data_IF_268891374774
#
_entry.id   IF_268891374774
#
_cell.length_a   1.000
_cell.length_b   1.000
_cell.length_c   1.000
_cell.angle_alpha   90.00
_cell.angle_beta   90.00
_cell.angle_gamma   90.00
#
_symmetry.space_group_name_H-M   'P 1'
#
loop_
_entity.id
_entity.type
_entity.pdbx_description
1 polymer ?
#
# COMPACT_ATOMS: atom_id res chain seq x y z
N UNK A 1 -8.09 4.44 -5.51
CA UNK A 1 -8.74 3.54 -4.88
C UNK A 1 -7.40 2.61 -4.91
N UNK A 2 -7.03 1.55 -3.74
CA UNK A 2 -6.37 0.11 -4.18
C UNK A 2 -6.19 -0.58 -5.06
N UNK A 3 -5.75 -0.84 -6.42
CA UNK A 3 -5.96 -1.91 -6.85
C UNK A 3 -5.20 -3.69 -6.93
N UNK A 4 -4.30 -3.07 -5.96
CA UNK A 4 -3.46 -4.34 -5.48
C UNK A 4 -2.64 -4.18 -4.07
N UNK A 5 -2.47 -4.98 -3.65
CA UNK A 5 -1.60 -5.25 -2.21
C UNK A 5 -0.85 -6.65 -2.45
N UNK A 6 0.54 -6.72 -2.24
CA UNK A 6 0.80 -7.90 -1.64
C UNK A 6 0.43 -8.73 -0.93
N UNK A 7 0.16 -8.35 0.46
CA UNK A 7 -0.16 -9.07 1.52
C UNK A 7 -0.59 -7.99 2.57
N UNK A 8 -2.38 -8.31 3.07
CA UNK A 8 -2.93 -7.60 3.55
C UNK A 8 -3.52 -8.43 5.05
N UNK A 9 -2.41 -9.32 5.71
CA UNK A 9 -2.94 -9.97 6.49
C UNK A 9 -3.50 -9.53 7.86
N UNK A 10 -2.84 -8.27 8.18
CA UNK A 10 -3.13 -7.92 9.83
C UNK A 10 -3.79 -6.60 9.76
N UNK A 11 -4.11 -5.41 8.36
CA UNK A 11 -4.97 -4.89 8.32
C UNK A 11 -4.94 -4.13 6.86
N UNK A 12 -6.11 -3.98 6.26
CA UNK A 12 -6.22 -4.03 4.77
C UNK A 12 -5.14 -2.35 4.18
N UNK A 13 -4.52 -2.58 2.75
CA UNK A 13 -4.42 -1.43 2.47
C UNK A 13 -5.35 -0.37 2.04
N UNK A 14 -6.38 -0.73 2.17
CA UNK A 14 -7.63 0.62 1.96
C UNK A 14 -7.34 1.91 2.92
N UNK A 15 -7.07 1.19 4.21
CA UNK A 15 -6.44 2.31 5.41
C UNK A 15 -5.62 3.31 5.12
N UNK A 16 -4.84 3.31 3.89
CA UNK A 16 -4.09 4.37 3.56
C UNK A 16 -4.36 5.78 3.45
N UNK A 17 -5.75 4.90 2.31
CA UNK A 17 -6.51 6.33 1.58
C UNK A 17 -7.54 6.36 2.51
N UNK A 18 -7.93 6.54 3.77
CA UNK A 18 -8.62 7.06 4.52
C UNK A 18 -8.42 8.51 5.06
N UNK A 19 -9.38 8.99 5.09
CA UNK A 19 -9.59 10.70 4.86
C UNK A 19 -9.07 11.17 6.49
N UNK A 20 -9.35 10.68 7.44
CA UNK A 20 -9.45 10.51 8.83
C UNK A 20 -7.69 10.36 9.18
N UNK A 21 -7.53 11.27 10.50
CA UNK A 21 -6.30 10.78 11.04
C UNK A 21 -6.10 9.34 11.27
N UNK A 22 -5.20 8.18 11.68
CA UNK A 22 -5.43 6.95 12.06
C UNK A 22 -5.35 7.00 13.73
N UNK A 23 -6.38 5.82 14.28
CA UNK A 23 -6.53 5.75 15.71
C UNK A 23 -6.12 4.77 15.75
N UNK A 24 -5.80 4.69 17.56
CA UNK A 24 -5.33 3.67 18.15
C UNK A 24 -6.48 3.20 19.13
N UNK A 25 -6.70 1.94 19.34
CA UNK A 25 -7.74 1.26 20.41
C UNK A 25 -7.34 0.03 20.83
N UNK A 26 -7.01 0.15 21.99
CA UNK A 26 -6.49 -0.46 22.70
C UNK A 26 -7.39 -2.03 23.02
N UNK A 27 -8.38 -1.74 22.72
CA UNK A 27 -9.08 -3.05 23.36
C UNK A 27 -9.66 -3.73 21.77
N UNK A 28 -9.16 -3.28 20.78
CA UNK A 28 -10.18 -3.82 19.22
C UNK A 28 -8.80 -4.85 18.84
N UNK A 29 -9.41 -5.94 18.17
CA UNK A 29 -8.95 -7.04 17.41
C UNK A 29 -9.68 -7.47 16.67
N UNK A 30 -9.06 -8.12 15.38
CA UNK A 30 -9.40 -8.58 14.35
C UNK A 30 -9.33 -10.35 14.56
N UNK A 31 -9.89 -10.89 13.69
CA UNK A 31 -9.46 -12.63 13.67
C UNK A 31 -7.88 -12.94 13.28
N UNK A 32 -7.67 -12.00 12.86
CA UNK A 32 -6.24 -11.80 12.41
C UNK A 32 -4.68 -11.35 13.38
N UNK A 33 -5.62 -10.39 14.53
CA UNK A 33 -4.52 -10.24 15.50
C UNK A 33 -5.47 -8.81 15.90
N UNK A 34 -4.29 -7.92 16.64
CA UNK A 34 -4.48 -6.58 17.08
C UNK A 34 -5.01 -5.86 15.40
N UNK A 35 -6.17 -5.14 15.62
CA UNK A 35 -6.27 -3.86 14.84
C UNK A 35 -5.71 -3.08 14.74
N UNK A 36 -5.34 -2.74 13.74
CA UNK A 36 -4.52 -1.59 13.10
C UNK A 36 -5.50 -0.82 12.69
N UNK A 37 -5.44 0.82 12.51
CA UNK A 37 -5.58 2.36 10.99
C UNK A 37 -4.12 2.60 10.63
N UNK A 38 -4.52 1.29 9.73
CA UNK A 38 -3.28 1.35 8.54
C UNK A 38 -3.10 0.01 7.57
N UNK A 39 -2.02 -0.19 6.81
CA UNK A 39 -1.80 -1.60 5.90
C UNK A 39 -0.65 -2.05 6.93
N UNK A 40 -0.79 -3.54 6.84
CA UNK A 40 0.05 -4.28 7.97
C UNK A 40 0.12 -5.77 7.37
N UNK A 41 1.45 -6.28 6.76
CA UNK A 41 1.43 -7.62 6.17
C UNK A 41 2.22 -8.35 7.18
N UNK A 42 2.34 -9.41 6.61
CA UNK A 42 2.93 -10.49 8.13
C UNK A 42 4.41 -10.26 7.59
N UNK A 43 4.88 -10.47 8.72
CA UNK A 43 6.68 -10.66 8.39
C UNK A 43 7.19 -11.35 7.47
N UNK A 44 7.76 -10.67 6.72
CA UNK A 44 8.83 -11.11 4.87
C UNK A 44 9.73 -11.78 5.82
N UNK A 45 10.17 -13.28 5.19
CA UNK A 45 11.26 -14.24 5.52
C UNK A 45 12.00 -14.54 4.27
N UNK A 46 11.48 -13.70 3.37
CA UNK A 46 12.16 -13.89 2.52
C UNK A 46 12.84 -12.30 1.63
N UNK A 47 13.59 -12.15 0.36
CA UNK A 47 13.94 -11.06 -0.04
C UNK A 47 12.51 -10.18 -1.10
N UNK A 48 13.02 -8.73 -1.16
CA UNK A 48 11.97 -8.10 -1.53
C UNK A 48 11.52 -7.89 -0.42
N UNK A 49 10.18 -6.92 -0.84
CA UNK A 49 9.15 -6.03 0.11
C UNK A 49 7.95 -6.06 -0.62
N UNK A 50 6.97 -6.06 0.67
CA UNK A 50 5.37 -5.70 0.34
C UNK A 50 5.27 -4.30 -0.51
N UNK A 51 4.52 -4.17 -1.60
CA UNK A 51 3.92 -3.04 -2.04
C UNK A 51 2.16 -3.05 -2.60
N UNK A 52 1.68 -2.09 -2.93
CA UNK A 52 0.23 -1.71 -3.51
C UNK A 52 0.21 -1.13 -4.41
N UNK A 53 -0.63 -1.13 -5.54
CA UNK A 53 -0.60 0.40 -6.22
C UNK A 53 -2.25 0.57 -6.04
N UNK A 54 -2.09 1.66 -6.72
CA UNK A 54 -2.96 2.93 -5.58
C UNK A 54 -3.54 3.71 -6.88
N UNK A 55 -4.58 3.87 -7.56
CA UNK A 55 -5.10 4.51 -8.35
C UNK A 55 -5.85 5.94 -8.11
N UNK A 56 -5.19 7.27 -8.78
CA UNK A 56 -5.40 8.04 -8.23
C UNK A 56 -6.65 8.69 -8.98
N UNK A 57 -7.59 9.67 -8.42
CA UNK A 57 -8.60 9.65 -8.53
C UNK A 57 -8.42 10.88 -9.76
N UNK A 58 -7.63 11.45 -10.10
CA UNK A 58 -7.08 12.14 -11.81
C UNK A 58 -5.77 12.25 -11.63
N UNK A 59 -5.58 12.48 -12.98
CA UNK A 59 -4.08 12.30 -13.85
C UNK A 59 -3.28 13.64 -13.18
N UNK A 60 -2.21 13.64 -13.04
CA UNK A 60 -1.44 14.47 -12.05
C UNK A 60 -0.22 14.48 -12.03
N UNK A 61 0.54 15.14 -11.72
CA UNK A 61 1.83 15.26 -11.18
C UNK A 61 2.53 15.55 -10.12
N UNK A 62 3.05 14.19 -9.16
CA UNK A 62 3.36 14.34 -8.10
C UNK A 62 4.24 15.13 -7.19
N UNK A 63 3.78 16.25 -6.21
CA UNK A 63 4.63 16.94 -6.15
C UNK A 63 5.28 17.00 -4.85
N UNK A 64 4.07 15.56 -3.88
CA UNK A 64 5.49 14.94 -3.08
C UNK A 64 4.21 14.08 -2.27
N UNK A 65 4.69 13.36 -1.00
CA UNK A 65 3.55 11.93 -0.19
C UNK A 65 3.82 12.42 0.97
N UNK A 66 2.64 12.10 1.87
CA UNK A 66 3.17 12.01 3.05
C UNK A 66 2.53 10.47 3.58
N UNK A 67 3.81 10.31 4.22
CA UNK A 67 4.13 9.06 4.89
C UNK A 67 3.82 8.76 6.30
N UNK A 68 2.57 8.01 6.77
CA UNK A 68 2.48 8.30 8.44
C UNK A 68 2.54 6.52 9.22
N UNK A 69 3.45 6.51 9.94
CA UNK A 69 3.62 5.55 10.34
C UNK A 69 2.92 5.34 11.66
N UNK A 70 2.72 5.99 12.20
CA UNK A 70 1.69 6.64 13.70
C UNK A 70 0.87 4.84 14.28
N UNK A 71 1.41 4.73 15.32
CA UNK A 71 1.04 3.06 15.83
C UNK A 71 1.64 2.00 15.85
N UNK A 72 2.55 2.43 14.60
CA UNK A 72 3.53 0.97 14.18
C UNK A 72 5.04 1.10 15.01
N UNK A 73 5.35 0.94 16.02
CA UNK A 73 6.47 1.12 17.02
C UNK A 73 7.21 0.24 16.81
N UNK A 74 7.26 -0.59 16.07
CA UNK A 74 8.82 -1.39 15.84
C UNK A 74 8.20 -2.45 14.98
N UNK A 75 6.94 -2.61 14.35
CA UNK A 75 6.41 -3.01 13.08
C UNK A 75 6.52 -2.33 11.59
N UNK A 76 6.67 -1.42 12.06
CA UNK A 76 6.17 -0.32 10.84
C UNK A 76 7.30 -0.47 9.55
N UNK A 77 7.11 0.11 8.74
CA UNK A 77 7.90 -0.22 7.03
C UNK A 77 9.13 0.79 7.28
N UNK A 78 10.65 0.01 7.76
CA UNK A 78 11.43 1.10 8.00
C UNK A 78 12.35 1.79 6.99
N UNK A 79 11.75 1.22 5.73
CA UNK A 79 11.49 2.09 4.48
C UNK A 79 10.83 1.91 3.49
N UNK A 80 10.48 3.02 2.29
CA UNK A 80 9.57 3.07 0.88
C UNK A 80 10.08 4.17 0.02
N UNK A 81 10.02 3.09 -1.47
CA UNK A 81 9.89 4.33 -2.22
C UNK A 81 8.58 4.41 -2.74
N UNK A 82 8.52 5.22 -4.57
CA UNK A 82 7.51 5.50 -5.04
C UNK A 82 7.71 5.67 -6.37
N UNK A 83 7.28 5.01 -6.97
CA UNK A 83 6.85 4.59 -8.44
C UNK A 83 5.95 4.99 -9.36
N UNK A 84 5.91 5.79 -10.40
CA UNK A 84 4.39 5.90 -10.75
C UNK A 84 4.30 5.57 -12.48
N UNK A 85 3.72 5.67 -12.55
CA UNK A 85 3.40 5.49 -14.51
C UNK A 85 2.02 6.24 -14.95
N UNK A 86 1.97 7.21 -16.11
CA UNK A 86 0.72 7.47 -16.49
C UNK A 86 -0.08 6.27 -17.44
N UNK A 87 -1.45 6.15 -17.27
CA UNK A 87 -2.11 4.54 -18.30
C UNK A 87 -3.33 5.21 -18.73
N UNK A 88 -2.80 5.55 -20.26
CA UNK A 88 -3.76 6.33 -20.88
C UNK A 88 -4.34 5.01 -22.11
N UNK A 89 -3.49 4.29 -22.49
CA UNK A 89 -3.75 2.99 -23.31
C UNK A 89 -5.48 2.63 -23.48
N UNK A 90 -5.85 2.28 -24.29
CA UNK A 90 -6.87 1.21 -24.48
C UNK A 90 -6.55 -0.02 -23.63
N UNK A 91 -5.22 -0.46 -23.52
CA UNK A 91 -4.55 -1.89 -22.62
C UNK A 91 -4.75 -1.58 -21.58
N UNK A 92 -4.25 -0.15 -21.02
CA UNK A 92 -4.60 0.05 -19.38
C UNK A 92 -5.63 0.73 -18.96
N UNK A 93 -6.93 0.74 -19.43
CA UNK A 93 -8.15 0.20 -19.57
C UNK A 93 -8.17 -0.31 -19.40
N UNK A 94 -8.28 -1.81 -19.80
CA UNK A 94 -8.69 -3.78 -19.86
C UNK A 94 -7.80 -3.64 -18.71
N UNK A 95 -6.51 -3.52 -18.31
CA UNK A 95 -5.78 -3.75 -17.06
C UNK A 95 -6.11 -3.19 -15.62
N UNK A 96 -6.88 -1.97 -15.64
CA UNK A 96 -7.04 -1.33 -14.61
C UNK A 96 -8.96 -2.62 -14.04
N UNK A 97 -9.34 -2.22 -15.33
CA UNK A 97 -10.58 -3.58 -15.36
C UNK A 97 -10.27 -4.90 -14.60
N UNK A 98 -9.46 -5.40 -15.13
CA UNK A 98 -8.80 -6.47 -14.67
C UNK A 98 -8.71 -7.20 -12.97
N UNK A 99 -7.91 -5.80 -12.75
CA UNK A 99 -7.46 -5.52 -11.52
C UNK A 99 -8.31 -5.08 -10.53
N UNK A 100 -9.35 -4.20 -10.76
CA UNK A 100 -10.39 -3.72 -9.81
C UNK A 100 -11.27 -5.25 -9.86
N UNK A 101 -11.42 -6.36 -10.44
CA UNK A 101 -11.88 -7.35 -10.64
C UNK A 101 -11.17 -8.81 -9.59
N UNK A 102 -9.97 -8.45 -9.97
CA UNK A 102 -8.72 -9.69 -8.97
C UNK A 102 -8.46 -8.87 -7.68
N UNK A 103 -9.13 -7.87 -7.23
CA UNK A 103 -9.32 -7.54 -5.81
C UNK A 103 -10.70 -7.81 -5.14
N UNK A 104 -11.85 -7.85 -5.87
CA UNK A 104 -12.92 -8.59 -5.11
C UNK A 104 -12.88 -9.41 -4.27
N UNK A 105 -13.54 -9.10 -2.64
CA UNK A 105 -12.90 -10.11 -1.71
C UNK A 105 -11.66 -9.94 -1.11
N UNK A 106 -10.67 -8.85 -1.29
CA UNK A 106 -9.17 -9.00 -1.10
C UNK A 106 -9.66 -7.52 0.38
N UNK A 107 -8.84 -8.14 1.17
CA UNK A 107 -8.66 -6.98 2.44
C UNK A 107 -7.97 -7.88 3.46
N UNK A 108 -8.67 -7.82 4.99
CA UNK A 108 -7.69 -8.10 6.22
C UNK A 108 -7.68 -9.62 5.84
N UNK A 109 -6.56 -10.74 6.41
CA UNK A 109 -6.25 -11.76 6.09
C UNK A 109 -5.85 -12.30 4.78
N UNK A 110 -5.59 -11.23 3.96
CA UNK A 110 -5.39 -11.79 2.78
C UNK A 110 -3.94 -11.59 1.97
N UNK A 111 -3.63 -12.25 0.90
CA UNK A 111 -1.96 -12.52 0.65
C UNK A 111 -2.57 -12.43 -1.17
N UNK A 112 -2.15 -11.84 -1.72
CA UNK A 112 -2.10 -11.62 -3.42
C UNK A 112 -2.06 -13.66 -4.16
N UNK A 113 -2.69 -14.21 -4.57
CA UNK A 113 -2.26 -15.34 -5.11
C UNK A 113 -2.02 -15.34 -6.65
N UNK A 114 -2.05 -16.20 -7.04
CA UNK A 114 -1.57 -16.51 -8.32
C UNK A 114 -2.43 -15.50 -9.48
N UNK A 115 -3.67 -15.44 -9.40
CA UNK A 115 -4.53 -14.89 -10.08
C UNK A 115 -4.23 -13.29 -9.72
N UNK A 116 -3.98 -12.62 -8.69
CA UNK A 116 -3.80 -11.24 -8.41
C UNK A 116 -2.22 -10.44 -8.77
N UNK A 117 -1.24 -12.10 -8.75
CA UNK A 117 0.21 -11.69 -9.55
C UNK A 117 0.31 -11.66 -11.04
N UNK A 118 -0.58 -12.48 -11.83
CA UNK A 118 -0.80 -12.38 -13.15
C UNK A 118 -2.00 -11.11 -13.68
N UNK A 119 -3.06 -10.38 -12.84
CA UNK A 119 -3.22 -9.15 -13.28
C UNK A 119 -2.67 -8.54 -12.54
N UNK A 120 -2.00 -8.03 -12.02
CA UNK A 120 -0.49 -6.81 -11.66
C UNK A 120 0.64 -7.22 -12.62
N UNK A 121 0.84 -8.40 -12.96
CA UNK A 121 1.98 -8.56 -14.13
C UNK A 121 1.63 -7.70 -15.46
N UNK A 122 0.23 -7.66 -15.89
CA UNK A 122 0.09 -6.97 -16.90
C UNK A 122 0.55 -5.50 -17.25
N UNK A 123 0.88 -4.63 -16.21
CA UNK A 123 1.16 -3.36 -15.87
C UNK A 123 2.58 -2.93 -15.99
N UNK A 124 3.65 -4.43 -16.45
CA UNK A 124 4.50 -3.73 -15.89
C UNK A 124 5.02 -2.88 -15.15
N UNK A 125 4.86 -3.09 -13.70
CA UNK A 125 5.10 -1.87 -12.71
C UNK A 125 6.43 -1.99 -12.48
N UNK A 126 7.47 -2.91 -12.67
CA UNK A 126 8.73 -2.69 -13.01
C UNK A 126 9.49 -2.25 -13.28
N UNK A 127 8.97 -1.45 -14.88
CA UNK A 127 9.23 0.00 -15.59
C UNK A 127 8.89 1.08 -14.97
N UNK A 128 8.03 1.36 -14.23
CA UNK A 128 7.48 2.96 -13.77
C UNK A 128 8.69 3.45 -13.01
N UNK A 129 8.90 4.38 -13.63
CA UNK A 129 9.40 5.84 -13.26
C UNK A 129 9.72 5.54 -11.57
N UNK A 130 10.66 5.57 -11.42
CA UNK A 130 10.81 6.05 -9.90
C UNK A 130 10.81 7.67 -9.10
N UNK A 131 10.20 7.43 -8.53
CA UNK A 131 9.50 9.19 -8.26
C UNK A 131 10.08 9.95 -6.72
N UNK A 132 10.61 8.98 -5.83
CA UNK A 132 10.69 8.68 -4.54
C UNK A 132 11.48 7.43 -4.35
N UNK A 133 12.67 7.85 -4.23
CA UNK A 133 14.00 6.66 -4.44
C UNK A 133 13.87 5.86 -2.46
N UNK A 134 14.59 4.68 -2.33
CA UNK A 134 14.41 4.42 -1.28
C UNK A 134 14.61 5.00 -0.46
N UNK A 135 14.07 5.62 0.54
CA UNK A 135 13.66 6.62 1.89
C UNK A 135 13.27 6.30 3.28
N UNK A 136 14.30 6.28 4.34
CA UNK A 136 14.05 5.91 5.46
C UNK A 136 12.95 5.89 6.35
N UNK A 137 12.38 5.86 7.13
CA UNK A 137 11.09 5.91 7.90
C UNK A 137 11.42 5.93 9.22
N UNK A 138 11.00 6.64 10.13
CA UNK A 138 10.66 6.42 11.61
C UNK A 138 9.49 5.73 12.07
N UNK A 139 9.75 4.70 13.06
CA UNK A 139 8.68 4.47 14.27
C UNK A 139 7.54 5.22 14.49
N UNK A 140 6.30 4.72 14.64
CA UNK A 140 5.33 5.14 14.69
C UNK A 140 4.60 5.81 16.02
N UNK A 141 5.90 6.52 17.05
CA UNK A 141 5.92 7.58 18.18
C UNK A 141 5.26 9.04 17.72
N UNK A 142 4.69 9.48 18.79
CA UNK A 142 4.22 10.73 18.67
C UNK A 142 5.51 12.09 18.25
N UNK A 143 5.28 12.82 17.37
CA UNK A 143 5.79 13.80 16.82
C UNK A 143 7.19 13.56 15.63
N UNK A 144 7.52 11.74 15.63
CA UNK A 144 8.48 11.60 14.52
C UNK A 144 7.50 10.99 13.49
N UNK A 145 6.59 10.25 13.23
CA UNK A 145 5.60 9.11 12.66
C UNK A 145 5.15 9.61 11.43
N UNK A 146 5.22 11.15 10.86
CA UNK A 146 4.63 11.78 10.11
C UNK A 146 5.79 12.57 9.04
N UNK A 147 5.76 11.85 7.83
CA UNK A 147 7.29 12.11 6.78
C UNK A 147 6.38 12.83 6.01
N UNK A 148 6.78 13.91 5.36
CA UNK A 148 6.29 14.62 4.27
C UNK A 148 7.60 14.22 3.65
N UNK A 149 7.50 13.93 1.86
CA UNK A 149 8.53 13.71 1.41
C UNK A 149 8.47 14.28 -0.08
N UNK A 150 9.39 15.48 -0.61
CA UNK A 150 8.60 15.98 -1.88
C UNK A 150 9.87 15.69 -3.30
#
# INVERSE_FOLDING_TARGET
SILFATDEWFAAAENLLLPSDPIFITDKFTDQGKWMDGWESRRKRTAGHDWSIIQLGHPGSIRGVKIDTRFFTGNQAPRFSLQAAYLSEEEDEKALTLLKESRKGCGIGTKAGEKQLKAVGVLFSEKWTEVINITPLQPGYEGKSVHYIE
#
